data_IF_508118205303
#
_entry.id   IF_508118205303
#
_cell.length_a   1.000
_cell.length_b   1.000
_cell.length_c   1.000
_cell.angle_alpha   90.00
_cell.angle_beta   90.00
_cell.angle_gamma   90.00
#
_symmetry.space_group_name_H-M   'P 1'
#
loop_
_entity.id
_entity.type
_entity.pdbx_description
1 polymer ?
#
# COMPACT_ATOMS: atom_id res chain seq x y z
N UNK A 1 14.56 -7.06 11.24
CA UNK A 1 15.16 -6.35 9.77
C UNK A 1 13.79 -7.13 8.97
N UNK A 2 12.38 -6.82 9.00
CA UNK A 2 11.36 -7.39 8.17
C UNK A 2 11.58 -7.20 6.39
N UNK A 3 11.21 -7.94 6.08
CA UNK A 3 11.94 -8.57 4.38
C UNK A 3 10.83 -7.67 3.43
N UNK A 4 10.58 -6.58 4.42
CA UNK A 4 9.67 -5.40 3.56
C UNK A 4 10.08 -4.67 2.32
N UNK A 5 11.69 -4.36 2.58
CA UNK A 5 11.69 -3.96 1.24
C UNK A 5 13.47 -4.42 1.00
N UNK A 6 13.89 -3.84 -0.72
CA UNK A 6 15.24 -3.99 -0.99
C UNK A 6 16.00 -3.26 -1.51
N UNK A 7 16.97 -3.30 -1.76
CA UNK A 7 17.97 -1.94 -2.23
C UNK A 7 17.92 -2.58 -4.02
N UNK A 8 17.78 -1.88 -4.95
CA UNK A 8 17.80 -1.71 -6.39
C UNK A 8 18.47 -0.21 -6.45
N UNK A 9 19.65 -0.82 -7.09
CA UNK A 9 20.59 0.41 -7.53
C UNK A 9 20.70 1.33 -6.84
N UNK A 10 20.93 1.60 -5.32
CA UNK A 10 21.28 2.39 -4.36
C UNK A 10 19.72 2.70 -3.84
N UNK A 11 18.35 2.33 -4.42
CA UNK A 11 17.08 2.91 -3.84
C UNK A 11 16.69 2.27 -3.17
N UNK A 12 15.87 2.22 -2.09
CA UNK A 12 15.14 1.35 -1.21
C UNK A 12 14.00 1.13 -1.98
N UNK A 13 13.45 0.24 -2.52
CA UNK A 13 12.05 -0.32 -2.76
C UNK A 13 11.44 -1.13 -1.91
N UNK A 14 9.78 -1.07 -1.80
CA UNK A 14 9.60 -2.35 -1.12
C UNK A 14 9.69 -3.88 -1.95
N UNK A 15 9.69 -4.87 -1.59
CA UNK A 15 9.93 -6.19 -1.59
C UNK A 15 8.57 -6.91 -1.75
N UNK A 16 8.43 -6.87 -3.17
CA UNK A 16 7.93 -7.48 -4.44
C UNK A 16 8.53 -7.30 -6.06
N UNK A 17 7.70 -8.77 -6.64
CA UNK A 17 8.12 -8.90 -7.43
C UNK A 17 6.97 -8.65 -8.67
N UNK A 18 5.82 -7.54 -8.58
CA UNK A 18 5.25 -6.90 -9.12
C UNK A 18 5.49 -5.30 -9.25
N UNK A 19 4.90 -4.95 -10.81
CA UNK A 19 5.30 -3.68 -10.54
C UNK A 19 4.35 -2.99 -9.86
N UNK A 20 4.64 -1.41 -10.00
CA UNK A 20 3.09 -1.03 -8.88
C UNK A 20 2.62 -0.26 -10.38
N UNK A 21 1.05 0.22 -10.16
CA UNK A 21 0.29 0.63 -11.27
C UNK A 21 0.89 1.91 -11.76
N UNK A 22 0.14 2.20 -12.95
CA UNK A 22 0.25 3.66 -13.75
C UNK A 22 0.40 4.63 -12.78
N UNK A 23 0.88 5.72 -12.61
CA UNK A 23 0.91 6.74 -11.33
C UNK A 23 1.03 6.14 -9.92
N UNK A 24 1.81 5.32 -9.77
CA UNK A 24 2.20 4.57 -8.40
C UNK A 24 3.74 4.42 -8.97
N UNK A 25 4.31 4.53 -7.22
CA UNK A 25 5.70 3.99 -6.98
C UNK A 25 5.59 2.96 -5.93
N UNK A 26 7.09 2.14 -5.39
CA UNK A 26 7.36 1.52 -4.79
C UNK A 26 8.85 1.77 -4.46
N UNK A 27 9.16 3.21 -4.24
CA UNK A 27 10.14 3.31 -3.91
C UNK A 27 10.05 4.04 -2.18
N UNK A 28 10.25 3.19 -1.24
CA UNK A 28 9.96 3.40 -0.11
C UNK A 28 10.21 4.77 0.68
N UNK A 29 11.10 5.74 0.00
CA UNK A 29 11.53 6.62 0.50
C UNK A 29 10.34 7.76 0.32
N UNK A 30 10.10 7.60 -1.08
CA UNK A 30 8.46 8.25 -1.50
C UNK A 30 7.26 8.33 -0.74
N UNK A 31 7.36 6.92 -0.53
CA UNK A 31 5.64 6.15 0.21
C UNK A 31 6.08 7.26 2.05
N UNK A 32 7.10 7.60 2.24
CA UNK A 32 7.24 8.17 3.42
C UNK A 32 8.08 7.32 4.48
N UNK A 33 8.71 6.10 3.63
CA UNK A 33 9.74 5.42 5.05
C UNK A 33 9.36 5.23 5.99
N UNK A 34 10.52 5.28 6.49
CA UNK A 34 10.28 4.36 8.14
C UNK A 34 8.96 5.72 9.47
N UNK A 35 8.91 6.79 8.84
CA UNK A 35 7.68 7.51 9.57
C UNK A 35 6.39 7.05 9.38
N UNK A 36 5.97 6.23 7.63
CA UNK A 36 4.76 6.04 7.65
C UNK A 36 4.73 4.55 7.77
N UNK A 37 5.84 3.47 7.51
CA UNK A 37 6.11 1.96 7.61
C UNK A 37 6.77 1.35 8.28
N UNK A 38 7.59 1.66 9.09
CA UNK A 38 8.67 1.26 10.32
C UNK A 38 7.78 0.95 11.20
N UNK A 39 8.49 0.13 11.64
CA UNK A 39 7.70 -0.74 13.18
C UNK A 39 7.29 0.13 14.00
N UNK A 40 7.29 1.57 14.17
CA UNK A 40 6.63 2.26 15.26
C UNK A 40 6.01 3.64 14.12
N UNK A 41 5.45 3.29 12.72
CA UNK A 41 5.20 4.04 11.62
C UNK A 41 3.93 4.60 12.17
N UNK A 42 3.10 5.64 11.43
CA UNK A 42 1.83 6.07 11.81
C UNK A 42 0.86 4.99 11.25
N UNK A 43 0.90 4.20 10.36
CA UNK A 43 -0.01 2.99 9.41
C UNK A 43 0.10 2.06 10.55
N UNK A 44 1.34 1.52 10.92
CA UNK A 44 1.49 0.21 12.00
C UNK A 44 0.49 0.73 13.00
N UNK A 45 0.33 2.04 13.48
CA UNK A 45 -0.37 2.41 14.97
C UNK A 45 -1.50 2.40 14.44
N UNK A 46 -2.08 3.12 13.50
CA UNK A 46 -3.32 3.24 12.95
C UNK A 46 -3.84 1.76 12.86
N UNK A 47 -3.24 0.49 11.78
CA UNK A 47 -3.87 -0.19 11.72
C UNK A 47 -4.20 -0.78 13.11
N UNK A 48 -2.83 -1.47 14.44
CA UNK A 48 -3.29 -1.72 15.51
C UNK A 48 -4.30 -0.60 16.41
N UNK A 49 -4.75 0.39 16.03
CA UNK A 49 -6.16 1.11 16.23
C UNK A 49 -7.24 0.45 15.93
N UNK A 50 -7.14 -0.24 15.07
CA UNK A 50 -8.23 -0.75 14.49
C UNK A 50 -8.11 -2.79 14.60
N UNK A 51 -7.11 -2.62 15.94
CA UNK A 51 -7.40 -4.33 16.13
C UNK A 51 -6.36 -5.13 15.48
N UNK A 52 -6.05 -4.84 14.08
CA UNK A 52 -5.22 -5.46 13.50
C UNK A 52 -3.71 -5.40 13.57
N UNK A 53 -3.78 -6.75 14.08
CA UNK A 53 -1.86 -6.81 14.58
C UNK A 53 -1.44 -7.83 13.69
N UNK A 54 0.05 -7.54 13.24
CA UNK A 54 0.43 -8.13 12.08
C UNK A 54 1.61 -7.37 11.77
N UNK A 55 2.69 -7.92 10.63
CA UNK A 55 3.65 -6.99 10.06
C UNK A 55 2.90 -5.67 8.54
N UNK A 56 3.05 -4.75 8.91
CA UNK A 56 3.03 -3.65 8.05
C UNK A 56 3.70 -4.18 6.93
N UNK A 57 3.46 -4.07 5.74
CA UNK A 57 4.49 -4.61 4.60
C UNK A 57 4.10 -3.45 3.58
N UNK A 58 4.68 -2.65 3.34
CA UNK A 58 4.34 -1.36 2.14
C UNK A 58 4.32 -2.26 0.72
N UNK A 59 3.71 -1.94 0.16
CA UNK A 59 3.61 -2.69 -1.33
C UNK A 59 3.43 -1.15 -2.31
N UNK A 60 2.33 -0.39 -2.54
CA UNK A 60 2.86 0.95 -3.21
C UNK A 60 2.35 1.89 -3.12
N UNK A 61 2.30 3.31 -3.47
CA UNK A 61 1.30 4.44 -2.99
C UNK A 61 1.53 5.60 -4.33
N UNK A 62 0.74 6.19 -4.47
CA UNK A 62 0.22 7.23 -5.47
C UNK A 62 1.29 8.37 -5.21
N UNK A 63 1.76 8.44 -6.51
CA UNK A 63 2.77 9.34 -7.29
C UNK A 63 2.23 11.09 -6.20
N UNK A 64 2.99 11.70 -6.00
CA UNK A 64 2.77 12.82 -5.27
C UNK A 64 2.39 13.95 -6.02
N UNK A 65 2.40 13.49 -7.17
CA UNK A 65 1.76 14.87 -8.32
C UNK A 65 0.53 14.75 -9.34
N UNK A 66 -0.38 13.44 -8.64
CA UNK A 66 -1.58 13.01 -8.76
C UNK A 66 -2.30 13.64 -7.68
N UNK A 67 -2.25 14.41 -6.55
CA UNK A 67 -2.94 15.00 -5.71
C UNK A 67 -3.54 14.23 -4.53
N UNK A 68 -3.57 12.77 -4.58
CA UNK A 68 -4.24 11.77 -4.15
C UNK A 68 -3.29 11.40 -3.28
N UNK A 69 -3.48 11.02 -2.14
CA UNK A 69 -2.65 10.35 -0.97
C UNK A 69 -3.04 8.95 -0.52
N UNK A 70 -3.43 8.26 -1.27
CA UNK A 70 -3.43 7.18 -1.06
C UNK A 70 -2.18 5.55 -1.25
N UNK A 71 -2.49 5.07 -0.45
CA UNK A 71 -0.97 3.85 -0.48
C UNK A 71 -1.89 2.66 -0.54
N UNK A 72 -1.10 1.73 -1.14
CA UNK A 72 -1.78 -0.32 -0.88
C UNK A 72 -0.58 -0.50 0.07
N UNK A 73 -0.67 -2.05 0.91
CA UNK A 73 -0.16 -2.51 1.61
C UNK A 73 -0.74 -3.78 2.32
N UNK A 74 -0.03 -4.67 2.25
CA UNK A 74 -0.69 -5.85 3.40
C UNK A 74 -0.35 -6.15 4.57
N UNK A 75 -1.33 -6.94 4.98
CA UNK A 75 -1.46 -7.36 6.26
C UNK A 75 -1.93 -8.32 6.66
N UNK A 76 -0.99 -9.80 7.30
CA UNK A 76 -1.59 -10.86 7.48
C UNK A 76 -2.52 -11.42 6.47
N UNK A 77 -2.00 -11.45 5.29
CA UNK A 77 -1.91 -11.52 3.96
C UNK A 77 -3.44 -11.35 3.90
N UNK A 78 -4.27 -10.41 3.98
CA UNK A 78 -5.16 -9.31 3.62
C UNK A 78 -4.08 -7.95 3.04
N UNK A 79 -4.76 -7.23 1.99
CA UNK A 79 -4.52 -6.06 1.46
C UNK A 79 -5.28 -4.86 1.73
N UNK A 80 -4.89 -3.99 1.85
CA UNK A 80 -5.26 -2.59 2.51
C UNK A 80 -5.12 -1.23 1.86
N UNK A 81 -6.36 -0.52 1.64
CA UNK A 81 -5.74 1.04 0.98
C UNK A 81 -5.46 1.89 2.51
N UNK A 82 -4.79 2.42 2.69
CA UNK A 82 -4.37 3.64 3.70
C UNK A 82 -4.78 5.29 2.65
N UNK A 83 -5.84 5.77 2.96
CA UNK A 83 -6.03 7.10 2.68
C UNK A 83 -5.13 8.16 3.51
N UNK A 84 -4.26 8.95 3.54
CA UNK A 84 -3.81 9.45 4.56
C UNK A 84 -4.31 10.65 3.93
N UNK A 85 -5.32 11.37 3.16
CA UNK A 85 -6.13 12.44 3.67
C UNK A 85 -7.24 12.74 4.83
N UNK A 86 -8.00 11.55 4.54
CA UNK A 86 -8.38 11.03 5.53
C UNK A 86 -8.58 10.42 7.00
N UNK A 87 -7.47 9.80 6.87
CA UNK A 87 -6.36 9.05 8.04
C UNK A 87 -7.47 7.52 8.17
N UNK A 88 -7.86 6.73 7.03
CA UNK A 88 -8.73 5.93 6.76
C UNK A 88 -7.93 4.77 6.46
N UNK A 89 -8.36 3.52 6.59
CA UNK A 89 -8.32 2.46 6.17
C UNK A 89 -9.54 1.65 5.65
N UNK A 90 -9.27 0.86 4.36
CA UNK A 90 -9.99 0.19 3.91
C UNK A 90 -9.46 -1.59 3.51
N UNK A 91 -10.01 -2.34 3.90
CA UNK A 91 -9.58 -3.96 3.44
C UNK A 91 -10.43 -4.02 1.43
N UNK A 92 -9.24 -4.37 0.89
CA UNK A 92 -10.39 -4.99 -0.02
C UNK A 92 -10.72 -6.21 -0.54
N UNK A 93 -12.01 -6.52 -0.21
CA UNK A 93 -12.32 -7.85 -0.11
C UNK A 93 -12.71 -8.45 -1.44
N UNK A 94 -11.94 -7.96 -2.65
CA UNK A 94 -12.31 -8.56 -4.10
C UNK A 94 -11.52 -7.70 -4.97
N UNK A 95 -10.59 -8.14 -5.83
CA UNK A 95 -9.85 -9.11 -5.74
C UNK A 95 -8.76 -9.57 -4.60
N UNK A 96 -8.48 -10.25 -4.09
CA UNK A 96 -7.77 -10.81 -3.11
C UNK A 96 -6.01 -10.68 -3.26
N UNK A 97 -6.13 -11.17 -4.26
CA UNK A 97 -4.52 -11.29 -4.70
C UNK A 97 -3.82 -9.80 -5.62
N UNK A 98 -2.58 -10.34 -5.12
CA UNK A 98 -1.60 -8.31 -5.71
C UNK A 98 -1.96 -8.48 -7.05
N UNK A 99 -1.93 -9.09 -7.80
CA UNK A 99 -1.36 -9.19 -9.29
C UNK A 99 -2.80 -8.66 -9.82
N UNK A 100 -3.88 -9.43 -9.48
CA UNK A 100 -5.15 -9.39 -9.87
C UNK A 100 -5.52 -7.47 -9.61
N UNK A 101 -5.04 -7.28 -8.30
CA UNK A 101 -5.07 -6.13 -8.05
C UNK A 101 -4.44 -5.18 -8.43
N UNK A 102 -3.19 -4.99 -8.86
CA UNK A 102 -2.82 -3.69 -9.44
C UNK A 102 -3.35 -4.15 -10.91
N UNK A 103 -3.56 -4.81 -11.16
CA UNK A 103 -4.45 -5.12 -13.10
C UNK A 103 -5.50 -4.27 -13.05
N UNK A 104 -6.83 -4.37 -11.89
CA UNK A 104 -7.47 -3.49 -11.73
C UNK A 104 -7.48 -2.35 -11.72
N UNK A 105 -6.31 -2.33 -11.15
CA UNK A 105 -6.36 -0.02 -10.44
C UNK A 105 -5.58 0.23 -12.33
N UNK A 106 -4.72 -0.46 -12.89
CA UNK A 106 -4.43 -0.26 -14.30
C UNK A 106 -4.78 0.00 -15.35
N UNK A 107 -5.98 -0.64 -15.24
CA UNK A 107 -6.92 -1.19 -16.17
C UNK A 107 -7.96 0.07 -16.72
N UNK A 108 -7.85 0.80 -17.80
CA UNK A 108 -7.99 2.47 -18.05
C UNK A 108 -10.13 2.31 -18.16
N UNK A 109 -10.31 0.48 -18.06
CA UNK A 109 -11.93 1.30 -18.12
C UNK A 109 -12.94 0.94 -16.76
N UNK A 110 -11.57 0.31 -15.84
CA UNK A 110 -12.10 -0.03 -14.17
C UNK A 110 -11.73 1.12 -13.08
N UNK A 111 -10.55 0.55 -13.64
CA UNK A 111 -9.67 1.26 -12.10
C UNK A 111 -9.92 1.22 -10.65
N UNK A 112 -9.00 1.74 -9.48
CA UNK A 112 -9.51 1.87 -8.25
C UNK A 112 -11.08 1.22 -7.91
N UNK A 113 -11.56 2.23 -8.36
CA UNK A 113 -13.35 1.73 -7.91
C UNK A 113 -13.85 0.83 -8.50
N UNK A 114 -13.58 -0.02 -9.05
CA UNK A 114 -13.53 -1.88 -9.10
C UNK A 114 -13.22 -2.82 -8.31
N UNK A 115 -12.60 -2.00 -7.07
CA UNK A 115 -12.03 -2.98 -6.22
C UNK A 115 -13.70 -2.77 -5.41
N UNK A 116 -13.54 -4.12 -4.63
CA UNK A 116 -14.89 -4.43 -3.49
C UNK A 116 -13.60 -3.79 -2.22
N UNK A 117 -13.93 -3.14 -1.49
CA UNK A 117 -13.59 -2.28 -0.42
C UNK A 117 -14.25 -2.38 0.80
N UNK A 118 -14.16 -2.49 2.03
CA UNK A 118 -14.91 -2.32 3.52
C UNK A 118 -13.76 -1.40 4.10
N UNK A 119 -14.85 -0.33 4.67
CA UNK A 119 -13.84 0.48 5.80
C UNK A 119 -14.01 -0.29 7.04
N UNK A 120 -12.74 0.21 7.94
CA UNK A 120 -12.35 -0.30 9.13
C UNK A 120 -13.04 0.72 10.11
#
# INVERSE_FOLDING_TARGET
MSNNIKEVNGTLVTNTDIEPPSDWTNNYEDMGGDMLWGECGDVFELARGYGLDGTVKPLFAMQSYTGEAISLFELSGNHYLYNAIEGSLYQIQNPTDLQTIVSTIDDPDQGMASLEIEAL
#
